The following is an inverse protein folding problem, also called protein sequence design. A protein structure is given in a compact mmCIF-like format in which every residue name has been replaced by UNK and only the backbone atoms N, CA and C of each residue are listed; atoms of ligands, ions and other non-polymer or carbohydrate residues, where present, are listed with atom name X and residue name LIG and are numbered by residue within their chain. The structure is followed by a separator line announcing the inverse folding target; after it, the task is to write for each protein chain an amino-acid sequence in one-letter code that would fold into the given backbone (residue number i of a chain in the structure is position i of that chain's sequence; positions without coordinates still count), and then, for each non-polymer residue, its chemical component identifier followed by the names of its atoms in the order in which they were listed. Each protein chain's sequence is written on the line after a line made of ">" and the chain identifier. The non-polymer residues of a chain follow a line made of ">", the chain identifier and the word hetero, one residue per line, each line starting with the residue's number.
data_IF_359363576851
#
_entry.id   IF_359363576851
#
_cell.length_a   1.000
_cell.length_b   1.000
_cell.length_c   1.000
_cell.angle_alpha   90.00
_cell.angle_beta   90.00
_cell.angle_gamma   90.00
#
_symmetry.space_group_name_H-M   'P 1'
#
loop_
_entity.id
_entity.type
_entity.pdbx_description
1 polymer ?
#
# COMPACT_ATOMS: atom_id res chain seq x y z
N UNK A 1 -21.21 -17.08 -3.67
CA UNK A 1 -21.47 -15.49 -4.73
C UNK A 1 -20.43 -14.82 -4.19
N UNK A 2 -19.30 -14.22 -5.05
CA UNK A 2 -18.05 -13.29 -4.38
C UNK A 2 -19.28 -11.93 -4.11
N UNK A 3 -19.64 -11.29 -2.89
CA UNK A 3 -20.01 -9.70 -2.51
C UNK A 3 -19.11 -8.83 -3.10
N UNK A 4 -18.04 -8.90 -3.20
CA UNK A 4 -17.12 -8.00 -3.69
C UNK A 4 -17.22 -7.71 -5.38
N UNK A 5 -16.73 -8.99 -5.84
CA UNK A 5 -16.17 -8.64 -7.40
C UNK A 5 -17.79 -8.25 -7.76
N UNK A 6 -19.17 -8.44 -7.70
CA UNK A 6 -20.10 -7.72 -8.43
C UNK A 6 -20.73 -6.47 -7.50
N UNK A 7 -20.03 -5.75 -6.99
CA UNK A 7 -19.80 -3.89 -6.61
C UNK A 7 -19.03 -3.43 -7.85
N UNK A 8 -20.03 -2.68 -8.22
CA UNK A 8 -19.81 -1.65 -9.41
C UNK A 8 -18.04 -0.94 -8.88
N UNK A 9 -17.49 -0.58 -10.30
CA UNK A 9 -16.20 0.29 -9.56
C UNK A 9 -17.00 2.06 -9.87
N UNK A 10 -17.10 2.90 -9.08
CA UNK A 10 -17.36 4.02 -9.47
C UNK A 10 -15.87 4.92 -10.00
N UNK A 11 -15.98 5.20 -11.02
CA UNK A 11 -14.75 6.11 -11.92
C UNK A 11 -14.96 7.91 -11.31
N UNK A 12 -15.03 8.33 -10.18
CA UNK A 12 -15.15 9.58 -10.13
C UNK A 12 -14.24 10.74 -11.61
N UNK A 13 -15.23 11.70 -11.23
CA UNK A 13 -14.67 12.69 -11.84
C UNK A 13 -12.96 13.29 -12.15
N UNK A 14 -12.59 13.45 -13.31
CA UNK A 14 -11.25 13.63 -13.75
C UNK A 14 -10.67 12.06 -13.47
N UNK A 15 -11.31 11.19 -13.33
CA UNK A 15 -10.47 9.59 -13.98
C UNK A 15 -10.96 9.15 -15.04
N UNK A 16 -10.16 8.62 -15.66
CA UNK A 16 -10.26 7.62 -17.20
C UNK A 16 -9.83 6.77 -17.11
N UNK A 17 -10.84 5.50 -17.01
CA UNK A 17 -10.67 3.86 -17.74
C UNK A 17 -10.65 3.63 -18.57
N UNK A 18 -9.61 2.95 -19.34
CA UNK A 18 -9.64 2.39 -20.62
C UNK A 18 -8.79 0.58 -20.64
N UNK A 19 -9.74 0.25 -21.32
CA UNK A 19 -9.90 -1.37 -20.88
C UNK A 19 -9.09 -1.76 -22.74
N UNK A 20 -7.45 -1.97 -22.92
CA UNK A 20 -6.90 -2.49 -23.89
C UNK A 20 -7.37 -3.90 -24.00
N UNK A 21 -6.87 -4.20 -25.27
CA UNK A 21 -6.33 -5.74 -25.14
C UNK A 21 -5.53 -6.80 -24.07
N UNK A 22 -5.98 -7.91 -23.82
CA UNK A 22 -5.60 -8.74 -23.18
C UNK A 22 -6.05 -8.46 -21.26
N UNK A 23 -6.69 -7.51 -21.40
CA UNK A 23 -7.45 -6.95 -20.07
C UNK A 23 -6.02 -6.03 -19.29
N UNK A 24 -5.76 -5.58 -20.55
CA UNK A 24 -4.93 -4.78 -19.98
C UNK A 24 -5.64 -3.20 -19.42
N UNK A 25 -5.44 -2.95 -18.53
CA UNK A 25 -6.66 -1.56 -17.99
C UNK A 25 -5.29 -0.55 -17.34
N UNK A 26 -5.52 0.72 -18.26
CA UNK A 26 -4.92 1.79 -17.73
C UNK A 26 -5.57 2.69 -16.89
N UNK A 27 -5.48 3.06 -16.29
CA UNK A 27 -5.66 4.01 -15.05
C UNK A 27 -5.48 5.25 -15.33
N UNK A 28 -6.06 6.94 -15.95
CA UNK A 28 -5.37 8.12 -15.71
C UNK A 28 -6.07 8.86 -14.82
N UNK A 29 -5.58 9.61 -13.87
CA UNK A 29 -6.11 10.69 -12.95
C UNK A 29 -4.98 11.82 -12.91
N UNK A 30 -5.71 12.42 -11.77
CA UNK A 30 -5.01 13.69 -11.09
C UNK A 30 -3.48 14.11 -10.87
N UNK A 31 -2.92 12.12 -10.20
CA UNK A 31 -1.93 11.93 -9.34
C UNK A 31 -1.07 11.46 -10.65
N UNK A 32 -1.44 10.76 -11.33
CA UNK A 32 -0.89 10.22 -12.68
C UNK A 32 -1.45 8.88 -13.13
N UNK A 33 -0.76 8.09 -13.57
CA UNK A 33 -1.40 7.05 -14.73
C UNK A 33 -0.73 5.65 -14.45
N UNK A 34 -1.39 4.49 -13.79
CA UNK A 34 -1.35 3.65 -13.55
C UNK A 34 -1.44 2.45 -14.96
N UNK A 35 -1.11 1.26 -14.94
CA UNK A 35 -1.27 0.88 -15.81
C UNK A 35 -1.12 -1.04 -15.50
N UNK A 36 -1.80 -1.94 -15.46
CA UNK A 36 -1.76 -3.15 -15.01
C UNK A 36 -2.52 -4.07 -16.39
N UNK A 37 -2.31 -5.20 -16.58
CA UNK A 37 -2.53 -6.69 -17.00
C UNK A 37 -3.53 -7.65 -15.85
N UNK A 38 -4.74 -7.76 -16.31
CA UNK A 38 -5.48 -8.17 -15.85
C UNK A 38 -6.00 -9.99 -16.16
N UNK A 39 -6.65 -10.52 -15.52
CA UNK A 39 -6.29 -11.77 -15.77
C UNK A 39 -7.04 -12.20 -17.08
N UNK A 40 -7.15 -12.59 -17.97
CA UNK A 40 -8.13 -12.60 -19.23
C UNK A 40 -9.06 -13.37 -19.89
N UNK A 41 -9.55 -14.68 -18.57
CA UNK A 41 -10.86 -14.78 -18.04
C UNK A 41 -11.67 -13.78 -17.38
N UNK A 42 -11.67 -12.74 -16.75
CA UNK A 42 -12.90 -11.69 -16.88
C UNK A 42 -13.05 -11.23 -17.87
N UNK A 43 -14.53 -10.70 -17.88
CA UNK A 43 -15.08 -10.00 -18.88
C UNK A 43 -15.11 -8.18 -17.49
N UNK A 44 -14.41 -7.15 -18.30
CA UNK A 44 -14.41 -6.10 -17.74
C UNK A 44 -14.93 -5.11 -19.07
N UNK A 45 -16.00 -4.06 -18.59
CA UNK A 45 -16.60 -3.20 -19.33
C UNK A 45 -16.85 -2.04 -18.42
N UNK A 46 -16.69 -0.63 -19.21
CA UNK A 46 -16.84 0.63 -18.38
C UNK A 46 -18.27 0.79 -19.33
N UNK A 47 -19.35 1.20 -18.53
CA UNK A 47 -19.89 1.92 -18.51
C UNK A 47 -20.54 2.76 -17.76
N UNK A 48 -21.34 3.97 -18.40
CA UNK A 48 -22.18 4.99 -17.52
C UNK A 48 -21.47 5.26 -15.95
N UNK A 49 -19.60 5.46 -16.51
CA UNK A 49 -19.11 6.51 -15.35
C UNK A 49 -18.83 5.04 -14.02
N UNK A 50 -18.98 3.69 -14.59
CA UNK A 50 -18.54 2.24 -13.50
C UNK A 50 -18.08 1.69 -14.32
N UNK A 51 -16.99 0.75 -13.76
CA UNK A 51 -16.42 -0.29 -14.36
C UNK A 51 -17.18 -1.64 -13.61
N UNK A 52 -17.59 -2.42 -14.63
CA UNK A 52 -18.08 -3.39 -14.18
C UNK A 52 -17.48 -4.94 -14.41
N UNK A 53 -17.29 -6.15 -13.85
CA UNK A 53 -16.52 -6.90 -13.78
C UNK A 53 -17.30 -8.29 -13.82
N UNK A 54 -17.40 -9.26 -14.53
CA UNK A 54 -17.82 -10.00 -14.89
C UNK A 54 -17.29 -11.45 -14.73
N UNK A 55 -17.66 -12.41 -14.65
CA UNK A 55 -17.26 -14.06 -14.94
C UNK A 55 -17.57 -14.51 -15.60
N UNK A 56 -17.31 -16.22 -16.49
CA UNK A 56 -17.64 -17.02 -17.46
C UNK A 56 -18.56 -17.88 -16.95
N UNK A 57 -18.01 -17.95 -15.30
CA UNK A 57 -18.66 -19.38 -14.41
C UNK A 57 -18.39 -19.23 -13.00
N UNK A 58 -19.06 -20.15 -12.05
CA UNK A 58 -18.97 -20.53 -11.14
C UNK A 58 -17.83 -21.19 -10.27
N UNK A 59 -16.78 -21.42 -10.87
CA UNK A 59 -15.85 -22.56 -10.42
C UNK A 59 -15.32 -20.92 -9.58
N UNK A 60 -14.83 -22.41 -8.04
CA UNK A 60 -13.86 -21.46 -7.48
C UNK A 60 -12.69 -20.86 -7.82
N UNK A 61 -12.50 -20.83 -8.67
CA UNK A 61 -10.73 -19.96 -9.70
C UNK A 61 -11.85 -19.09 -9.38
N UNK A 62 -12.51 -18.89 -10.62
CA UNK A 62 -13.35 -17.57 -11.23
C UNK A 62 -13.84 -16.91 -10.26
N UNK A 63 -14.39 -16.98 -9.18
CA UNK A 63 -14.92 -16.35 -8.30
C UNK A 63 -13.98 -15.62 -7.05
N UNK A 64 -12.79 -16.45 -7.18
CA UNK A 64 -11.90 -15.51 -6.55
C UNK A 64 -11.12 -14.64 -7.22
N UNK A 65 -10.46 -15.03 -8.59
CA UNK A 65 -10.24 -13.90 -10.17
C UNK A 65 -11.05 -12.51 -9.88
N UNK A 66 -12.82 -12.94 -9.95
CA UNK A 66 -13.77 -12.22 -9.70
C UNK A 66 -13.51 -10.93 -8.71
N UNK A 67 -13.00 -11.46 -7.61
CA UNK A 67 -13.44 -10.39 -6.31
C UNK A 67 -12.13 -9.55 -6.44
N UNK A 68 -10.64 -10.34 -7.02
CA UNK A 68 -9.36 -9.67 -7.42
C UNK A 68 -9.61 -8.61 -8.18
N UNK A 69 -9.61 -8.76 -9.33
CA UNK A 69 -10.06 -8.11 -10.24
C UNK A 69 -10.14 -6.69 -10.16
N UNK A 70 -11.91 -6.95 -9.46
CA UNK A 70 -12.59 -5.37 -8.76
C UNK A 70 -11.94 -4.51 -7.66
N UNK A 71 -11.17 -5.54 -7.29
CA UNK A 71 -10.22 -4.88 -6.49
C UNK A 71 -8.87 -3.95 -6.82
N UNK A 72 -8.35 -4.67 -7.40
CA UNK A 72 -6.78 -4.23 -8.27
C UNK A 72 -7.98 -2.96 -9.06
N UNK A 73 -8.34 -2.89 -9.79
CA UNK A 73 -9.07 -1.53 -10.56
C UNK A 73 -9.80 -0.76 -9.52
N UNK A 74 -10.30 -1.09 -8.46
CA UNK A 74 -10.80 -0.19 -7.44
C UNK A 74 -9.67 0.98 -6.91
N UNK A 75 -8.47 -0.03 -6.24
CA UNK A 75 -7.24 0.09 -5.77
C UNK A 75 -6.77 1.52 -6.88
N UNK A 76 -6.81 1.17 -8.22
CA UNK A 76 -5.75 2.12 -9.07
C UNK A 76 -7.22 3.13 -9.37
N UNK A 77 -7.87 3.27 -9.22
CA UNK A 77 -8.56 4.60 -9.61
C UNK A 77 -8.54 5.08 -8.31
N UNK A 78 -8.68 4.53 -7.13
CA UNK A 78 -8.06 5.15 -5.75
C UNK A 78 -7.18 5.99 -5.72
N UNK A 79 -5.55 5.34 -6.16
CA UNK A 79 -4.40 5.46 -6.13
C UNK A 79 -4.22 6.88 -7.16
N UNK A 80 -5.29 7.11 -8.34
CA UNK A 80 -4.28 8.19 -8.81
C UNK A 80 -5.60 8.96 -8.92
N UNK A 81 -6.70 9.26 -8.26
CA UNK A 81 -7.51 10.14 -7.22
C UNK A 81 -7.43 10.77 -6.39
N UNK A 82 -7.07 9.93 -5.14
CA UNK A 82 -7.01 10.23 -4.06
C UNK A 82 -5.40 9.87 -3.23
N UNK A 83 -4.84 9.29 -4.19
CA UNK A 83 -3.29 8.34 -3.96
C UNK A 83 -3.46 7.39 -2.38
N UNK A 84 -2.32 7.01 -1.99
CA UNK A 84 -2.22 6.09 -0.87
C UNK A 84 -1.12 6.78 0.13
N UNK A 85 -1.63 6.77 1.29
CA UNK A 85 -0.53 6.85 1.97
C UNK A 85 -0.42 5.57 2.89
N UNK A 86 0.82 5.74 4.11
CA UNK A 86 0.84 4.90 4.99
C UNK A 86 1.91 5.35 5.79
N UNK A 87 1.30 5.62 7.22
CA UNK A 87 2.63 6.61 8.43
C UNK A 87 2.84 5.51 9.25
N UNK A 88 4.38 5.66 9.97
CA UNK A 88 5.04 4.48 10.40
C UNK A 88 5.85 5.52 11.86
N UNK A 89 5.75 5.08 12.73
CA UNK A 89 6.15 5.72 14.03
C UNK A 89 7.67 5.05 14.41
N UNK A 90 8.37 5.71 14.51
CA UNK A 90 9.92 5.54 15.07
C UNK A 90 10.15 5.39 16.50
N UNK A 91 10.05 4.67 17.09
CA UNK A 91 10.32 4.45 19.07
C UNK A 91 11.19 3.99 19.21
N UNK A 92 11.85 4.62 20.06
CA UNK A 92 12.73 4.64 20.87
C UNK A 92 13.85 5.36 20.86
N UNK A 93 14.61 5.23 22.47
CA UNK A 93 15.83 6.74 22.59
C UNK A 93 16.80 6.53 21.60
N UNK A 94 17.01 7.62 21.24
CA UNK A 94 18.50 7.63 19.85
C UNK A 94 17.78 7.35 18.33
N UNK A 95 16.57 6.94 18.43
CA UNK A 95 15.87 6.63 17.08
C UNK A 95 15.57 7.84 16.53
N UNK A 96 16.14 8.18 15.43
CA UNK A 96 15.36 8.84 14.16
C UNK A 96 15.36 8.80 12.89
N UNK A 97 14.77 9.06 12.34
CA UNK A 97 14.10 9.52 10.92
C UNK A 97 14.83 10.39 10.43
N UNK A 98 15.14 10.69 9.28
CA UNK A 98 15.50 12.18 8.36
C UNK A 98 15.58 12.18 7.10
N UNK A 99 14.76 12.82 6.33
CA UNK A 99 14.87 12.93 4.68
C UNK A 99 15.77 14.01 4.14
N UNK A 100 16.68 13.26 3.13
CA UNK A 100 17.77 14.10 2.70
C UNK A 100 17.42 13.52 1.20
N UNK A 101 16.50 14.84 0.66
CA UNK A 101 16.59 14.74 -0.72
C UNK A 101 15.60 12.89 -1.25
N UNK A 102 15.76 12.57 -2.17
CA UNK A 102 14.95 11.00 -2.32
C UNK A 102 15.68 9.95 -1.23
N UNK A 103 16.48 10.33 -0.84
CA UNK A 103 16.80 9.49 0.68
C UNK A 103 16.49 9.79 1.99
N UNK A 104 15.97 8.88 2.65
CA UNK A 104 15.07 8.21 3.95
C UNK A 104 16.84 7.52 4.64
N UNK A 105 17.31 8.57 5.44
CA UNK A 105 18.09 8.23 6.65
C UNK A 105 17.55 7.80 8.00
N UNK A 106 17.75 6.31 8.49
CA UNK A 106 17.41 5.91 9.87
C UNK A 106 18.39 5.39 10.82
N UNK A 107 18.59 6.47 12.08
CA UNK A 107 19.42 5.93 12.93
C UNK A 107 18.78 4.94 13.69
N UNK A 108 18.67 3.88 13.80
CA UNK A 108 18.10 2.67 14.60
C UNK A 108 18.62 2.07 15.46
N UNK A 109 19.83 2.91 16.31
CA UNK A 109 20.66 1.78 17.35
C UNK A 109 21.62 0.90 16.37
N UNK A 110 21.65 1.17 15.38
CA UNK A 110 23.30 0.17 14.41
C UNK A 110 24.53 1.00 14.69
N UNK A 111 25.86 0.47 14.52
CA UNK A 111 26.94 1.11 14.15
C UNK A 111 27.03 2.09 13.17
N UNK A 112 25.76 1.96 11.88
CA UNK A 112 25.68 3.67 11.06
C UNK A 112 24.63 3.45 10.57
N UNK A 113 24.50 4.22 10.11
CA UNK A 113 22.53 4.76 9.64
C UNK A 113 22.21 4.06 8.77
N UNK A 114 21.12 3.57 9.00
CA UNK A 114 20.39 3.13 7.20
C UNK A 114 20.06 4.02 6.61
N UNK A 115 20.06 3.80 5.02
CA UNK A 115 20.03 4.53 4.01
C UNK A 115 19.09 3.74 3.03
N UNK A 116 18.11 4.53 2.81
CA UNK A 116 16.63 3.81 2.18
C UNK A 116 17.41 4.67 1.04
N UNK A 117 16.82 4.48 -0.14
CA UNK A 117 16.19 5.38 -2.08
C UNK A 117 14.72 5.04 -1.65
N UNK A 118 13.81 6.22 -1.67
CA UNK A 118 12.63 6.32 -2.53
C UNK A 118 12.34 5.60 -4.01
N UNK A 119 12.01 4.63 -3.77
CA UNK A 119 11.52 4.10 -5.74
C UNK A 119 10.78 4.58 -6.08
N UNK A 120 10.71 4.27 -7.14
CA UNK A 120 9.87 5.23 -9.05
C UNK A 120 8.38 5.64 -8.45
N UNK A 121 8.03 6.82 -8.10
CA UNK A 121 6.34 7.20 -7.96
C UNK A 121 5.64 7.06 -6.71
N UNK A 122 7.05 6.67 -5.72
CA UNK A 122 6.72 6.73 -4.07
C UNK A 122 7.81 8.14 -3.44
N UNK A 123 7.07 8.85 -2.53
CA UNK A 123 7.55 9.81 -1.77
C UNK A 123 7.67 9.51 -0.49
N UNK A 124 8.24 9.63 0.26
CA UNK A 124 8.65 9.90 1.59
C UNK A 124 8.60 11.15 2.30
N UNK A 125 7.98 11.67 3.64
CA UNK A 125 8.01 12.97 4.34
C UNK A 125 8.21 12.32 5.63
N UNK A 126 9.34 12.91 6.17
CA UNK A 126 9.84 12.87 7.93
C UNK A 126 8.53 14.15 8.57
N UNK A 127 8.22 13.35 9.53
CA UNK A 127 7.74 14.81 10.40
C UNK A 127 7.96 14.18 12.11
N UNK A 128 8.64 14.93 12.74
CA UNK A 128 8.91 14.35 14.10
C UNK A 128 9.51 13.13 14.07
N UNK A 129 8.85 12.09 14.72
CA UNK A 129 8.86 10.51 14.83
C UNK A 129 8.40 9.57 13.56
N UNK A 130 7.54 10.75 12.96
CA UNK A 130 6.52 9.87 12.20
C UNK A 130 7.35 9.92 10.17
N UNK A 131 7.48 8.53 10.19
CA UNK A 131 7.74 8.56 8.33
C UNK A 131 6.15 8.13 7.67
N UNK A 132 5.73 8.84 6.92
CA UNK A 132 5.27 9.02 6.05
C UNK A 132 5.53 8.76 4.54
N UNK A 133 4.42 7.44 3.96
CA UNK A 133 4.94 6.79 2.49
C UNK A 133 3.49 7.54 1.64
N UNK A 134 4.06 7.99 0.42
CA UNK A 134 3.02 8.40 0.11
C UNK A 134 3.04 7.99 -1.80
N UNK A 135 2.04 7.58 -2.06
CA UNK A 135 2.26 7.15 -3.54
C UNK A 135 1.08 6.78 -4.39
N UNK A 136 0.97 6.58 -5.64
CA UNK A 136 -0.42 6.17 -6.47
C UNK A 136 -0.82 4.60 -6.59
N UNK A 137 0.54 3.81 -6.09
CA UNK A 137 0.33 2.15 -5.99
C UNK A 137 0.58 1.93 -4.82
N UNK A 138 -0.80 1.05 -4.40
CA UNK A 138 -1.43 0.54 -3.06
C UNK A 138 -0.41 -0.41 -2.33
N UNK A 139 0.09 -1.28 -3.81
CA UNK A 139 0.99 -2.05 -3.56
C UNK A 139 2.51 -2.10 -3.10
N UNK A 140 3.37 -0.85 -4.03
CA UNK A 140 4.20 -0.17 -3.86
C UNK A 140 4.14 0.36 -2.46
N UNK A 141 3.25 1.64 -1.89
CA UNK A 141 3.51 2.08 -1.14
C UNK A 141 3.09 1.06 0.45
N UNK A 142 2.86 -0.22 0.27
CA UNK A 142 2.21 -1.00 1.32
C UNK A 142 3.83 -1.68 1.33
N UNK A 143 4.71 -2.50 0.26
CA UNK A 143 5.86 -2.78 -0.09
C UNK A 143 6.86 -2.40 0.32
N UNK A 144 7.01 -0.74 0.41
CA UNK A 144 7.81 0.10 0.62
C UNK A 144 8.13 0.16 2.17
N UNK A 145 6.70 0.58 2.73
CA UNK A 145 6.15 0.73 4.04
C UNK A 145 6.47 -0.59 4.99
N UNK A 146 6.13 -1.72 4.46
CA UNK A 146 6.68 -3.16 5.11
C UNK A 146 8.26 -3.02 4.71
N UNK A 147 8.81 -2.90 4.50
CA UNK A 147 10.75 -2.67 3.66
C UNK A 147 11.05 -1.79 4.98
N UNK A 148 10.81 -0.67 5.31
CA UNK A 148 11.52 0.54 6.68
C UNK A 148 10.74 0.00 7.45
N UNK A 149 9.69 -1.16 8.26
CA UNK A 149 9.26 -1.41 8.69
C UNK A 149 10.22 -2.54 9.55
N UNK A 150 10.73 -3.38 8.43
CA UNK A 150 11.90 -4.39 8.82
C UNK A 150 13.14 -4.11 9.07
N UNK A 151 14.06 -2.83 8.63
CA UNK A 151 15.02 -2.13 9.39
C UNK A 151 15.06 -2.56 10.53
N UNK A 152 14.00 -2.30 11.59
CA UNK A 152 14.22 -2.62 12.86
C UNK A 152 12.50 -2.80 13.53
N UNK A 153 12.14 -4.19 13.35
CA UNK A 153 10.63 -4.09 13.73
C UNK A 153 10.80 -4.08 15.60
N UNK A 154 9.52 -3.63 15.64
CA UNK A 154 8.95 -2.95 17.07
C UNK A 154 9.89 -3.99 18.24
N UNK A 155 10.40 -4.36 19.40
CA UNK A 155 10.53 -5.22 20.18
C UNK A 155 8.89 -5.47 21.08
N UNK A 156 9.04 -6.39 21.64
CA UNK A 156 7.69 -6.96 22.55
C UNK A 156 8.09 -6.26 23.74
N UNK A 157 9.12 -5.69 23.98
CA UNK A 157 9.11 -5.60 25.89
C UNK A 157 9.36 -4.05 26.13
N UNK A 158 9.80 -3.27 25.46
CA UNK A 158 9.48 -1.84 25.49
C UNK A 158 9.04 -1.48 24.48
N UNK A 159 8.46 -1.72 23.17
CA UNK A 159 8.28 -1.22 21.96
C UNK A 159 8.82 -0.50 21.08
N UNK A 160 10.57 -0.51 21.27
CA UNK A 160 11.91 -0.02 20.50
C UNK A 160 11.39 -0.37 19.23
N UNK A 161 11.80 0.26 18.07
CA UNK A 161 11.54 0.23 16.76
C UNK A 161 10.41 0.84 15.61
N UNK A 162 10.69 0.43 14.45
CA UNK A 162 9.28 1.31 13.53
C UNK A 162 8.12 0.01 13.49
N UNK A 163 6.83 0.82 14.30
CA UNK A 163 5.28 0.18 14.03
C UNK A 163 4.86 1.09 13.15
N UNK A 164 3.84 0.58 12.46
CA UNK A 164 2.96 1.73 11.39
C UNK A 164 1.59 2.13 12.72
N UNK A 165 1.43 3.42 12.39
CA UNK A 165 1.27 4.20 13.16
C UNK A 165 -0.61 3.58 13.86
N UNK A 166 -0.99 2.60 13.16
CA UNK A 166 -2.50 2.15 13.59
C UNK A 166 -2.00 0.15 13.89
N UNK A 167 -0.83 -0.06 14.21
CA UNK A 167 -0.49 -0.85 14.87
C UNK A 167 -0.10 -1.43 16.34
N UNK A 168 -0.81 -1.71 16.90
CA UNK A 168 -0.93 -2.09 18.49
C UNK A 168 0.33 -3.47 18.95
N UNK A 169 1.27 -2.97 19.43
CA UNK A 169 2.97 -4.53 20.01
C UNK A 169 2.16 -4.92 21.06
N UNK A 170 1.67 -6.09 20.73
CA UNK A 170 1.17 -7.10 22.69
C UNK A 170 2.50 -6.99 23.01
N UNK A 171 2.55 -6.00 24.05
CA UNK A 171 3.85 -6.21 25.23
C UNK A 171 4.40 -7.59 25.84
N UNK A 172 5.01 -7.59 26.29
CA UNK A 172 5.27 -9.16 26.96
C UNK A 172 6.07 -8.57 28.72
N UNK A 173 5.44 -9.35 29.20
CA UNK A 173 5.82 -8.69 30.62
C UNK A 173 7.87 -9.00 30.73
N UNK A 174 8.65 -8.74 31.39
CA UNK A 174 9.77 -9.02 31.12
C UNK A 174 10.04 -9.97 32.48
N UNK A 175 11.33 -10.41 32.68
CA UNK A 175 11.79 -11.27 33.82
C UNK A 175 12.04 -10.79 35.29
N UNK A 176 10.81 -10.53 35.79
CA UNK A 176 10.71 -10.36 37.27
C UNK A 176 11.81 -10.98 38.23
N UNK A 177 12.96 -9.95 37.92
CA UNK A 177 14.18 -10.76 39.24
C UNK A 177 13.23 -11.01 40.61
N UNK A 178 13.27 -12.49 40.95
CA UNK A 178 13.10 -12.72 42.59
C UNK A 178 14.04 -12.39 43.10
N UNK A 179 13.81 -10.79 44.24
CA UNK A 179 14.57 -10.33 45.40
C UNK A 179 14.67 -11.72 46.23
#
# INVERSE_FOLDING_TARGET
>A
MSRIGRLPVVVPAGVTVEVKENNCVVVKGSKGTLERNLPVEMDIKVEDGHVVVTRPNDLKKMKALHGLTRTLIHNMVVGVSEGYEKVLEVNGVGYRAQKQGKKLVLSLGYSHPVEMEDPEGLETTVYGNNITVIGISKEKVGQYAAEIREKRRPEPYKGKGIKYADEVIRRKVGKTGKK
#
